data_IF_166607755100
#
_entry.id   IF_166607755100
#
_cell.length_a   1.000
_cell.length_b   1.000
_cell.length_c   1.000
_cell.angle_alpha   90.00
_cell.angle_beta   90.00
_cell.angle_gamma   90.00
#
_symmetry.space_group_name_H-M   'P 1'
#
loop_
_entity.id
_entity.type
_entity.pdbx_description
1 polymer ?
#
# COMPACT_ATOMS: atom_id res chain seq x y z
N UNK A 1 0.45 -14.15 -3.24
CA UNK A 1 -0.56 -13.24 -3.05
C UNK A 1 -1.58 -13.58 -4.18
N UNK A 2 -2.96 -13.80 -3.74
CA UNK A 2 -3.83 -14.68 -4.30
C UNK A 2 -5.15 -13.35 -4.97
N UNK A 3 -5.73 -13.73 -5.87
CA UNK A 3 -6.99 -12.91 -6.61
C UNK A 3 -7.75 -12.73 -5.39
N UNK A 4 -8.37 -13.28 -4.65
CA UNK A 4 -9.26 -13.80 -3.71
C UNK A 4 -8.62 -12.93 -2.24
N UNK A 5 -7.60 -12.50 -2.17
CA UNK A 5 -7.00 -11.61 -1.20
C UNK A 5 -6.91 -9.78 -1.38
N UNK A 6 -6.77 -10.22 -2.87
CA UNK A 6 -6.54 -8.71 -3.62
C UNK A 6 -8.15 -7.84 -3.65
N UNK A 7 -9.10 -8.84 -3.97
CA UNK A 7 -10.56 -8.54 -3.68
C UNK A 7 -10.89 -8.41 -2.56
N UNK A 8 -9.79 -8.96 -1.48
CA UNK A 8 -10.96 -8.92 0.07
C UNK A 8 -9.98 -7.78 0.32
N UNK A 9 -8.58 -7.42 0.18
CA UNK A 9 -7.80 -6.21 1.06
C UNK A 9 -8.64 -5.04 1.83
N UNK A 10 -9.85 -4.63 1.18
CA UNK A 10 -10.48 -3.37 1.87
C UNK A 10 -11.50 -3.86 3.12
N UNK A 11 -11.27 -5.07 3.39
CA UNK A 11 -12.18 -5.67 4.45
C UNK A 11 -11.02 -6.34 5.28
N UNK A 12 -9.87 -5.85 6.40
CA UNK A 12 -9.29 -6.95 7.37
C UNK A 12 -9.70 -8.18 7.69
N UNK A 13 -11.03 -7.85 8.39
CA UNK A 13 -11.68 -8.91 9.11
C UNK A 13 -11.78 -10.40 7.79
N UNK A 14 -11.80 -10.13 7.01
CA UNK A 14 -11.99 -11.38 5.81
C UNK A 14 -10.91 -12.51 6.92
N UNK A 15 -11.57 -13.68 6.60
CA UNK A 15 -10.84 -15.17 6.69
C UNK A 15 -9.72 -15.16 6.39
N UNK A 16 -9.53 -14.83 5.12
CA UNK A 16 -8.97 -14.98 3.75
C UNK A 16 -7.58 -14.51 4.34
N UNK A 17 -7.44 -13.69 5.28
CA UNK A 17 -6.18 -12.84 5.86
C UNK A 17 -5.77 -13.78 6.95
N UNK A 18 -4.31 -14.03 7.19
CA UNK A 18 -4.07 -14.65 8.39
C UNK A 18 -3.86 -13.63 9.92
N UNK A 19 -3.31 -13.81 11.25
CA UNK A 19 -3.14 -12.83 11.93
C UNK A 19 -2.25 -12.14 11.91
N UNK A 20 -1.13 -12.54 11.17
CA UNK A 20 -0.10 -11.80 10.93
C UNK A 20 -0.25 -10.52 9.82
N UNK A 21 -1.05 -11.09 8.73
CA UNK A 21 -1.82 -10.50 7.69
C UNK A 21 -2.76 -8.72 8.14
N UNK A 22 -3.73 -9.59 9.00
CA UNK A 22 -4.43 -8.30 9.30
C UNK A 22 -3.67 -7.52 10.28
N UNK A 23 -2.62 -7.87 11.60
CA UNK A 23 -1.93 -7.20 11.78
C UNK A 23 -1.05 -5.64 10.96
N UNK A 24 -0.54 -5.84 9.66
CA UNK A 24 -0.56 -5.25 9.18
C UNK A 24 -1.40 -4.31 8.60
N UNK A 25 -2.67 -4.91 7.44
CA UNK A 25 -3.74 -3.84 7.05
C UNK A 25 -4.23 -3.02 8.03
N UNK A 26 -4.59 -3.29 9.42
CA UNK A 26 -4.66 -2.61 10.38
C UNK A 26 -3.69 -1.49 10.50
N UNK A 27 -2.30 -1.66 10.92
CA UNK A 27 -1.02 -0.76 10.77
C UNK A 27 -1.03 0.09 10.29
N UNK A 28 -1.03 -0.62 8.74
CA UNK A 28 -1.00 0.39 7.14
C UNK A 28 -2.37 1.46 7.14
N UNK A 29 -3.29 1.02 7.57
CA UNK A 29 -4.97 1.86 7.51
C UNK A 29 -4.71 2.87 8.70
N UNK A 30 -4.23 3.05 10.10
CA UNK A 30 -4.27 4.22 10.57
C UNK A 30 -2.76 4.42 10.25
N UNK A 31 -1.67 4.33 9.96
CA UNK A 31 -0.88 5.31 9.09
C UNK A 31 -1.28 6.22 8.11
N UNK A 32 -2.31 5.23 7.59
CA UNK A 32 -2.43 6.52 5.99
C UNK A 32 -3.70 6.70 6.61
N UNK A 33 -4.47 7.07 7.60
CA UNK A 33 -5.59 7.91 8.03
C UNK A 33 -4.80 8.91 9.53
N UNK A 34 -3.72 9.02 9.31
CA UNK A 34 -3.32 9.47 10.97
C UNK A 34 -3.64 9.26 12.08
N UNK A 35 -4.23 8.25 12.13
CA UNK A 35 -4.63 7.71 13.52
C UNK A 35 -3.56 7.15 14.76
N UNK A 36 -3.84 7.61 15.67
CA UNK A 36 -2.79 7.67 16.75
C UNK A 36 -2.79 7.34 17.88
N UNK A 37 -4.14 7.55 18.08
CA UNK A 37 -4.61 7.63 19.62
C UNK A 37 -4.52 5.71 20.27
N UNK A 38 -4.14 4.59 19.27
CA UNK A 38 -4.03 3.47 19.74
C UNK A 38 -3.05 2.92 19.22
N UNK A 39 -2.24 4.03 18.95
CA UNK A 39 -0.29 3.69 18.28
C UNK A 39 0.30 2.56 19.23
N UNK A 40 -0.09 2.26 20.53
CA UNK A 40 0.54 1.47 20.93
C UNK A 40 0.01 0.02 20.66
N UNK A 41 -1.59 -0.01 20.89
CA UNK A 41 -1.62 -1.44 20.28
C UNK A 41 -1.72 -1.78 19.02
N UNK A 42 -1.65 -1.06 18.35
CA UNK A 42 -1.16 -1.78 16.73
C UNK A 42 0.22 -2.46 17.05
N UNK A 43 1.37 -1.36 17.66
CA UNK A 43 2.42 -1.73 18.04
C UNK A 43 2.69 -3.14 18.65
N UNK A 44 2.22 -3.00 19.51
CA UNK A 44 1.63 -4.58 20.42
C UNK A 44 1.70 -5.65 19.46
N UNK A 45 0.37 -5.20 18.71
CA UNK A 45 0.00 -6.54 17.78
C UNK A 45 1.04 -6.82 16.74
N UNK A 46 1.61 -6.14 16.20
CA UNK A 46 2.71 -6.13 15.51
C UNK A 46 3.70 -6.75 15.79
N UNK A 47 4.29 -6.47 16.85
CA UNK A 47 5.76 -7.26 17.75
C UNK A 47 5.57 -8.64 17.53
N UNK A 48 4.05 -9.30 17.59
CA UNK A 48 3.85 -10.29 17.86
C UNK A 48 4.17 -11.35 16.77
N UNK A 49 4.40 -10.49 15.20
CA UNK A 49 5.10 -11.40 14.59
C UNK A 49 6.53 -10.45 13.62
N UNK A 50 6.59 -9.46 13.96
CA UNK A 50 7.64 -8.83 13.20
C UNK A 50 8.97 -8.50 14.46
N UNK A 51 9.81 -7.79 14.31
CA UNK A 51 11.02 -7.53 15.13
C UNK A 51 10.96 -5.93 14.66
N UNK A 52 11.97 -5.05 15.45
CA UNK A 52 11.84 -3.90 15.28
C UNK A 52 12.40 -3.30 14.00
N UNK A 53 13.79 -4.30 13.33
CA UNK A 53 14.22 -3.75 11.93
C UNK A 53 12.81 -3.86 10.80
N UNK A 54 12.24 -5.03 11.24
CA UNK A 54 11.26 -5.65 10.20
C UNK A 54 9.75 -3.92 10.45
N UNK A 55 9.38 -3.67 11.73
CA UNK A 55 8.57 -3.17 11.78
C UNK A 55 9.02 -1.50 11.31
N UNK A 56 10.04 -1.07 11.08
CA UNK A 56 10.58 0.18 10.69
C UNK A 56 10.42 -0.06 9.04
N UNK A 57 10.96 -1.31 8.57
CA UNK A 57 11.08 -1.60 6.83
C UNK A 57 9.51 -1.26 6.40
N UNK A 58 8.33 -1.70 7.51
CA UNK A 58 7.00 -1.96 7.16
C UNK A 58 6.72 -0.50 7.30
N UNK A 59 6.73 0.71 7.91
CA UNK A 59 6.44 1.73 8.24
C UNK A 59 6.87 2.62 7.27
N UNK A 60 8.28 2.21 7.11
CA UNK A 60 8.99 2.83 5.62
C UNK A 60 8.10 3.15 4.41
N UNK A 61 7.50 1.47 4.02
CA UNK A 61 6.78 1.04 2.70
C UNK A 61 5.45 1.56 2.77
N UNK A 62 5.10 1.68 4.15
CA UNK A 62 3.53 2.47 4.03
C UNK A 62 3.67 3.94 3.70
N UNK A 63 4.47 5.07 4.24
CA UNK A 63 4.55 5.87 4.21
C UNK A 63 5.11 6.76 2.59
N UNK A 64 6.24 6.03 2.42
CA UNK A 64 6.60 5.88 0.51
C UNK A 64 5.27 5.67 0.04
N UNK A 65 4.38 4.93 0.09
CA UNK A 65 3.07 4.58 -1.27
C UNK A 65 2.06 5.62 -0.62
N UNK A 66 1.99 6.05 0.50
CA UNK A 66 1.30 6.86 1.03
C UNK A 66 1.51 8.33 0.24
N UNK A 67 3.06 8.80 0.67
CA UNK A 67 3.50 9.73 -0.07
C UNK A 67 2.98 10.19 -1.41
N UNK A 68 3.31 8.85 -2.06
CA UNK A 68 3.01 9.49 -3.66
C UNK A 68 1.54 8.86 -4.05
N UNK A 69 0.60 8.55 -3.33
CA UNK A 69 -0.64 8.70 -3.86
C UNK A 69 -1.22 9.97 -3.71
N UNK A 70 -0.37 10.82 -2.14
CA UNK A 70 -0.85 12.28 -2.23
C UNK A 70 -0.19 13.02 -3.20
N UNK A 71 1.27 12.66 -3.53
CA UNK A 71 1.66 13.35 -4.49
C UNK A 71 1.28 13.47 -6.25
N UNK A 72 0.50 12.03 -5.98
CA UNK A 72 -0.53 11.79 -7.79
C UNK A 72 -1.70 12.42 -8.15
N UNK A 73 -2.06 12.38 -6.41
CA UNK A 73 -3.43 13.70 -6.43
C UNK A 73 -3.40 15.01 -6.60
N UNK A 74 -2.04 15.24 -5.91
CA UNK A 74 -1.88 16.89 -5.73
C UNK A 74 -1.56 17.20 -7.28
N UNK A 75 -0.45 16.37 -7.69
CA UNK A 75 -0.50 16.74 -9.55
C UNK A 75 -1.59 15.90 -10.41
N UNK A 76 -2.45 15.85 -10.46
CA UNK A 76 -3.29 14.69 -11.10
C UNK A 76 -3.08 13.94 -12.13
N UNK A 77 -2.21 13.52 -11.93
CA UNK A 77 -1.64 12.25 -12.31
C UNK A 77 -2.51 11.03 -12.24
N UNK A 78 -3.22 10.61 -13.56
CA UNK A 78 -3.76 9.49 -13.70
C UNK A 78 -3.16 8.15 -14.07
N UNK A 79 -3.44 6.92 -14.04
CA UNK A 79 -3.06 5.91 -13.76
C UNK A 79 -2.99 5.96 -15.51
N UNK A 80 -1.63 5.40 -15.88
CA UNK A 80 -1.52 5.33 -17.57
C UNK A 80 -2.60 4.15 -18.34
N UNK A 81 -3.51 4.48 -19.19
CA UNK A 81 -4.11 3.32 -19.40
C UNK A 81 -3.57 2.45 -20.56
N UNK A 82 -3.42 1.41 -20.26
CA UNK A 82 -2.74 0.26 -21.19
C UNK A 82 -2.34 0.78 -22.57
N UNK A 83 -3.00 1.80 -23.24
CA UNK A 83 -2.69 2.41 -24.53
C UNK A 83 -1.93 3.42 -23.94
N UNK A 84 -0.63 3.72 -24.14
CA UNK A 84 0.43 4.39 -23.95
C UNK A 84 -0.15 5.35 -25.28
N UNK A 85 -0.54 6.89 -25.00
CA UNK A 85 -0.50 7.51 -26.32
C UNK A 85 -0.19 8.65 -25.10
N UNK A 86 1.48 8.75 -25.63
CA UNK A 86 2.00 10.41 -25.34
C UNK A 86 1.57 11.37 -25.37
N UNK A 87 1.46 12.39 -24.40
CA UNK A 87 1.07 13.96 -24.77
C UNK A 87 2.12 14.47 -24.93
N UNK A 88 3.35 13.90 -24.52
CA UNK A 88 4.62 14.95 -24.93
C UNK A 88 5.00 14.86 -26.35
N UNK A 89 4.18 14.63 -27.13
CA UNK A 89 4.42 14.44 -28.54
C UNK A 89 5.87 13.37 -28.95
N UNK A 90 6.34 12.76 -28.09
CA UNK A 90 7.49 12.05 -28.38
C UNK A 90 6.83 10.60 -28.84
N UNK A 91 7.24 10.00 -29.95
CA UNK A 91 6.73 8.71 -30.40
C UNK A 91 7.64 7.87 -29.63
N UNK A 92 7.15 6.64 -29.08
CA UNK A 92 8.14 5.26 -28.69
C UNK A 92 8.40 4.82 -30.18
N UNK A 93 9.56 4.07 -30.21
CA UNK A 93 9.70 3.01 -30.57
C UNK A 93 8.95 2.07 -31.06
N UNK A 94 8.21 1.59 -31.57
CA UNK A 94 7.20 0.18 -31.60
C UNK A 94 8.46 -0.82 -30.88
N UNK A 95 8.16 -1.76 -30.24
CA UNK A 95 8.65 -3.12 -29.47
C UNK A 95 8.57 -3.77 -31.50
N UNK A 96 9.76 -4.48 -31.75
CA UNK A 96 10.22 -5.52 -32.75
C UNK A 96 9.13 -6.82 -31.96
N UNK A 97 8.99 -7.55 -32.93
CA UNK A 97 8.41 -8.63 -32.40
C UNK A 97 8.88 -9.69 -31.68
#
# INVERSE_FOLDING_TARGET
MTEEKLNRVHDPESDVFTERERAVLYFAGAMAQNQTDNADALFAEMRRFFDNAQLVEIGFVVTTLHGMNQFNNMFGIEPENQLMISYTGIDHPKAAE
#
